data_IF_530523784345
#
_entry.id   IF_530523784345
#
_cell.length_a   1.000
_cell.length_b   1.000
_cell.length_c   1.000
_cell.angle_alpha   90.00
_cell.angle_beta   90.00
_cell.angle_gamma   90.00
#
_symmetry.space_group_name_H-M   'P 1'
#
loop_
_entity.id
_entity.type
_entity.pdbx_description
1 polymer ?
#
# COMPACT_ATOMS: atom_id res chain seq x y z
N UNK A 1 -2.62 0.71 -28.73
CA UNK A 1 -2.90 -0.95 -28.71
C UNK A 1 -1.58 -1.67 -27.75
N UNK A 2 -2.17 -2.31 -26.78
CA UNK A 2 -1.40 -3.33 -26.16
C UNK A 2 -1.62 -4.71 -26.37
N UNK A 3 -0.61 -5.66 -26.94
CA UNK A 3 -1.05 -7.23 -26.60
C UNK A 3 -0.04 -8.09 -25.80
N UNK A 4 -0.82 -8.68 -24.80
CA UNK A 4 0.26 -9.16 -23.75
C UNK A 4 -0.20 -10.65 -24.08
N UNK A 5 0.96 -11.83 -24.11
CA UNK A 5 0.89 -12.86 -24.49
C UNK A 5 1.36 -14.17 -23.68
N UNK A 6 0.77 -15.87 -23.89
CA UNK A 6 1.85 -16.39 -23.56
C UNK A 6 1.50 -16.55 -21.50
N UNK A 7 1.00 -15.38 -21.12
CA UNK A 7 1.23 -14.96 -19.60
C UNK A 7 0.14 -15.87 -19.05
N UNK A 8 0.82 -16.59 -17.61
CA UNK A 8 -0.41 -17.01 -16.71
C UNK A 8 -0.82 -16.35 -15.93
N UNK A 9 -2.06 -16.14 -16.39
CA UNK A 9 -2.96 -14.82 -15.78
C UNK A 9 -3.64 -15.84 -14.43
N UNK A 10 -3.80 -14.71 -13.28
CA UNK A 10 -4.12 -14.95 -11.78
C UNK A 10 -5.37 -13.53 -11.89
N UNK A 11 -6.69 -13.86 -11.73
CA UNK A 11 -7.25 -12.84 -11.47
C UNK A 11 -8.25 -12.81 -10.56
N UNK A 12 -7.57 -12.77 -9.15
CA UNK A 12 -8.69 -12.92 -7.59
C UNK A 12 -10.07 -12.60 -7.65
N UNK A 13 -10.34 -11.07 -8.43
CA UNK A 13 -11.35 -11.19 -8.66
C UNK A 13 -12.75 -11.97 -9.44
N UNK A 14 -12.45 -12.18 -10.24
CA UNK A 14 -13.12 -12.96 -11.07
C UNK A 14 -13.26 -14.49 -10.77
N UNK A 15 -11.69 -14.80 -10.13
CA UNK A 15 -11.23 -16.42 -9.94
C UNK A 15 -10.57 -16.85 -11.08
N UNK A 16 -10.76 -15.92 -12.01
CA UNK A 16 -10.03 -17.24 -13.27
C UNK A 16 -8.17 -16.84 -13.28
N UNK A 17 -7.86 -17.93 -13.75
CA UNK A 17 -6.68 -18.99 -13.57
C UNK A 17 -6.14 -19.63 -14.27
N UNK A 18 -5.08 -19.60 -15.29
CA UNK A 18 -4.94 -20.26 -16.18
C UNK A 18 -3.76 -19.19 -17.62
N UNK A 19 -3.48 -19.89 -18.68
CA UNK A 19 -2.83 -19.26 -19.41
C UNK A 19 -3.86 -18.58 -20.39
N UNK A 20 -3.26 -17.08 -20.35
CA UNK A 20 -4.33 -16.07 -21.62
C UNK A 20 -3.66 -15.13 -21.61
N UNK A 21 -3.93 -14.55 -23.05
CA UNK A 21 -3.79 -13.55 -23.57
C UNK A 21 -4.71 -12.37 -23.49
N UNK A 22 -3.67 -11.58 -23.43
CA UNK A 22 -4.86 -9.71 -22.96
C UNK A 22 -4.70 -9.03 -24.09
N UNK A 23 -5.43 -8.61 -24.68
CA UNK A 23 -5.19 -7.06 -25.75
C UNK A 23 -6.04 -6.16 -24.72
N UNK A 24 -5.11 -4.59 -24.64
CA UNK A 24 -5.55 -3.74 -24.33
C UNK A 24 -5.38 -2.68 -25.17
N UNK A 25 -6.65 -1.42 -25.54
CA UNK A 25 -6.45 -0.30 -26.25
C UNK A 25 -7.30 1.06 -26.08
N UNK A 26 -6.69 2.01 -25.78
CA UNK A 26 -7.86 3.29 -25.06
C UNK A 26 -7.65 3.21 -23.63
N UNK A 27 -6.47 2.70 -23.43
CA UNK A 27 -6.63 2.66 -21.79
C UNK A 27 -7.47 1.45 -20.45
N UNK A 28 -7.92 0.60 -21.53
CA UNK A 28 -9.16 -0.68 -21.26
C UNK A 28 -8.50 -2.00 -21.49
N UNK A 29 -9.00 -2.51 -20.59
CA UNK A 29 -8.76 -4.35 -21.58
C UNK A 29 -9.81 -4.25 -22.80
N UNK A 30 -9.65 -4.97 -23.67
CA UNK A 30 -10.89 -5.42 -25.12
C UNK A 30 -10.93 -6.45 -24.94
N UNK A 31 -10.30 -7.70 -24.69
CA UNK A 31 -10.17 -8.87 -24.98
C UNK A 31 -9.14 -9.76 -24.00
N UNK A 32 -9.83 -10.95 -23.37
CA UNK A 32 -9.11 -11.72 -22.43
C UNK A 32 -9.28 -12.78 -23.25
N UNK A 33 -8.60 -14.31 -23.86
CA UNK A 33 -8.50 -15.20 -24.51
C UNK A 33 -7.20 -15.88 -24.58
N UNK A 34 -7.73 -16.93 -25.45
CA UNK A 34 -6.13 -17.36 -26.20
C UNK A 34 -5.77 -17.62 -27.63
N UNK A 35 -4.57 -17.20 -27.71
CA UNK A 35 -3.97 -17.24 -29.28
C UNK A 35 -4.34 -16.16 -29.61
N UNK A 36 -4.69 -14.80 -28.87
CA UNK A 36 -5.08 -13.83 -29.76
C UNK A 36 -4.32 -13.32 -30.79
N UNK A 37 -5.18 -12.61 -31.94
CA UNK A 37 -4.05 -12.07 -32.88
C UNK A 37 -3.97 -10.46 -32.94
N UNK A 38 -2.95 -9.89 -33.19
CA UNK A 38 -3.30 -8.54 -33.45
C UNK A 38 -4.83 -8.33 -34.62
N UNK A 39 -5.16 -7.44 -34.38
CA UNK A 39 -6.38 -7.09 -35.79
C UNK A 39 -5.91 -6.69 -36.86
N UNK A 40 -6.19 -7.45 -38.08
CA UNK A 40 -5.29 -6.86 -39.24
C UNK A 40 -5.82 -5.67 -39.36
N UNK A 41 -4.53 -5.52 -40.16
CA UNK A 41 -4.31 -3.85 -40.74
C UNK A 41 -3.68 -3.40 -39.69
N UNK A 42 -3.24 -3.64 -38.38
CA UNK A 42 -2.15 -3.05 -37.75
C UNK A 42 -0.91 -3.16 -37.44
N UNK A 43 -0.27 -4.33 -38.17
CA UNK A 43 0.65 -4.94 -38.36
C UNK A 43 1.80 -4.47 -39.53
N UNK A 44 2.70 -3.71 -39.19
CA UNK A 44 3.96 -3.49 -39.99
C UNK A 44 4.81 -4.58 -39.87
N UNK A 45 5.28 -5.13 -41.72
CA UNK A 45 5.77 -5.98 -42.07
C UNK A 45 6.78 -6.51 -40.71
N UNK A 46 7.01 -7.93 -40.73
CA UNK A 46 8.15 -8.80 -40.18
C UNK A 46 9.55 -8.63 -40.82
N UNK A 47 10.23 -8.41 -39.74
CA UNK A 47 11.69 -8.07 -39.61
C UNK A 47 12.30 -7.09 -38.69
N UNK A 48 12.32 -7.34 -37.51
CA UNK A 48 13.55 -7.47 -36.54
C UNK A 48 13.62 -8.34 -35.00
N UNK A 49 14.77 -8.86 -34.65
CA UNK A 49 14.66 -9.65 -33.70
C UNK A 49 14.98 -8.93 -32.62
N UNK A 50 13.80 -8.14 -32.06
CA UNK A 50 13.88 -7.56 -30.93
C UNK A 50 12.52 -6.59 -30.46
N UNK A 51 11.47 -6.88 -30.38
CA UNK A 51 10.69 -6.31 -29.97
C UNK A 51 9.66 -5.10 -31.31
N UNK A 52 8.98 -6.35 -31.92
CA UNK A 52 8.40 -5.68 -32.88
C UNK A 52 7.51 -4.84 -32.40
N UNK A 53 7.87 -3.63 -32.83
CA UNK A 53 6.86 -2.54 -32.88
C UNK A 53 6.24 -2.65 -34.16
N UNK A 54 4.96 -3.37 -34.69
CA UNK A 54 3.87 -3.17 -35.27
C UNK A 54 3.14 -1.95 -35.27
N UNK A 55 2.92 -1.03 -36.28
CA UNK A 55 2.97 0.35 -36.51
C UNK A 55 2.09 1.09 -35.62
N UNK A 56 1.17 -0.04 -35.25
CA UNK A 56 -0.15 0.66 -33.93
C UNK A 56 -0.22 -0.57 -32.43
N UNK A 57 0.56 -1.46 -32.51
CA UNK A 57 0.36 -2.62 -31.50
C UNK A 57 1.82 -2.98 -30.77
N UNK A 58 1.54 -3.04 -29.71
CA UNK A 58 3.31 -3.30 -28.92
C UNK A 58 2.72 -4.40 -28.38
N UNK A 59 3.55 -5.82 -28.50
CA UNK A 59 3.36 -6.98 -27.95
C UNK A 59 4.86 -7.53 -26.77
N UNK A 60 3.77 -7.65 -25.76
CA UNK A 60 4.88 -8.22 -24.70
C UNK A 60 4.85 -9.87 -24.59
N UNK A 61 5.62 -10.75 -24.50
CA UNK A 61 5.86 -12.11 -24.37
C UNK A 61 5.68 -11.99 -22.84
N UNK A 62 4.80 -12.54 -22.05
CA UNK A 62 5.13 -13.27 -20.83
C UNK A 62 4.67 -14.68 -20.62
N UNK A 63 5.64 -15.12 -21.57
CA UNK A 63 5.48 -16.95 -21.77
C UNK A 63 6.84 -17.23 -19.79
N UNK A 64 6.24 -17.83 -19.20
CA UNK A 64 6.96 -18.14 -17.89
C UNK A 64 6.49 -17.45 -16.52
N UNK A 65 5.83 -16.31 -17.29
CA UNK A 65 5.35 -15.20 -16.25
C UNK A 65 4.11 -15.15 -15.40
N UNK A 66 4.05 -14.85 -14.36
CA UNK A 66 2.60 -14.32 -13.69
C UNK A 66 2.18 -13.20 -14.16
N UNK A 67 0.86 -13.29 -14.74
CA UNK A 67 0.32 -11.79 -15.32
C UNK A 67 -0.95 -11.61 -14.27
N UNK A 68 -1.10 -10.65 -13.39
CA UNK A 68 -2.18 -10.38 -12.38
C UNK A 68 -2.31 -8.78 -12.25
N UNK A 69 -3.58 -8.44 -11.85
CA UNK A 69 -4.00 -6.91 -11.82
C UNK A 69 -2.96 -6.19 -11.26
N UNK A 70 -2.91 -4.94 -11.77
CA UNK A 70 -1.89 -4.10 -10.94
C UNK A 70 -2.14 -3.67 -9.29
N UNK A 71 -0.79 -3.65 -8.86
CA UNK A 71 -1.04 -3.43 -6.97
C UNK A 71 -1.47 -2.30 -6.96
N UNK A 72 -2.49 -2.52 -5.49
CA UNK A 72 -3.25 -1.50 -5.08
C UNK A 72 -2.21 -0.78 -3.50
N UNK A 73 -2.01 -0.25 -3.45
CA UNK A 73 -1.39 0.87 -1.95
C UNK A 73 -2.47 1.79 -1.60
N UNK A 74 -2.89 1.40 -0.58
CA UNK A 74 -4.27 2.58 0.30
C UNK A 74 -3.21 3.12 1.47
N UNK A 75 -1.65 3.26 1.57
CA UNK A 75 -1.11 3.85 2.59
C UNK A 75 0.55 4.34 2.33
N UNK A 76 0.64 5.19 1.56
CA UNK A 76 1.59 5.76 0.86
C UNK A 76 1.82 7.41 1.13
N UNK A 77 2.95 7.84 1.61
CA UNK A 77 4.10 9.03 1.83
C UNK A 77 4.69 9.32 0.28
N UNK A 78 4.19 10.22 0.08
CA UNK A 78 4.81 11.04 -1.55
C UNK A 78 5.34 12.46 -0.77
N UNK A 79 5.26 12.82 0.51
CA UNK A 79 5.92 13.98 0.78
C UNK A 79 5.79 15.16 0.63
N UNK A 80 5.25 15.40 -0.64
CA UNK A 80 4.53 16.51 -1.58
C UNK A 80 3.19 16.81 -1.39
N UNK A 81 2.99 18.06 -1.47
CA UNK A 81 3.63 19.04 -0.63
C UNK A 81 4.51 19.15 0.69
N UNK A 82 5.46 20.10 0.21
CA UNK A 82 6.53 20.76 1.42
C UNK A 82 7.60 19.81 2.13
N UNK A 83 7.52 18.55 1.84
CA UNK A 83 8.90 17.84 1.74
C UNK A 83 9.76 17.21 0.89
N UNK A 84 9.54 18.05 -0.55
CA UNK A 84 10.30 17.27 -1.68
C UNK A 84 11.71 16.82 -1.43
N UNK A 85 11.90 17.45 -0.52
CA UNK A 85 13.73 16.39 -0.04
C UNK A 85 13.58 15.26 -0.19
N UNK A 86 12.63 14.36 0.57
CA UNK A 86 12.37 13.17 0.93
C UNK A 86 11.81 12.18 -0.16
N UNK A 87 10.75 12.91 -0.70
CA UNK A 87 10.09 12.25 -1.71
C UNK A 87 8.99 13.56 -2.70
N UNK A 88 8.71 13.07 -3.88
CA UNK A 88 7.86 13.81 -4.48
C UNK A 88 7.04 13.01 -4.86
N UNK A 89 5.45 13.24 -5.40
CA UNK A 89 4.67 12.39 -6.43
C UNK A 89 5.44 11.83 -7.75
N UNK A 90 6.29 12.38 -7.85
CA UNK A 90 6.95 11.96 -9.41
C UNK A 90 7.68 10.63 -9.28
N UNK A 91 8.37 10.86 -8.08
CA UNK A 91 9.31 10.00 -7.92
C UNK A 91 9.06 8.99 -6.97
N UNK A 92 7.76 8.81 -6.11
CA UNK A 92 7.02 8.26 -5.59
C UNK A 92 6.13 6.86 -6.51
N UNK A 93 5.61 7.87 -7.61
CA UNK A 93 5.19 6.95 -8.75
C UNK A 93 5.55 5.90 -9.09
N UNK A 94 7.50 6.44 -9.62
CA UNK A 94 8.34 5.31 -10.04
C UNK A 94 8.75 4.16 -9.52
N UNK A 95 8.43 4.17 -7.66
CA UNK A 95 9.24 3.60 -7.00
C UNK A 95 7.72 2.79 -7.04
N UNK A 96 6.95 3.03 -7.07
CA UNK A 96 4.98 2.35 -6.96
C UNK A 96 5.54 1.54 -8.66
N UNK A 97 5.65 2.18 -9.57
CA UNK A 97 5.43 1.31 -10.89
C UNK A 97 6.55 0.34 -10.79
N UNK A 98 8.10 0.57 -10.54
CA UNK A 98 8.75 -0.61 -10.52
C UNK A 98 8.04 -1.53 -8.97
N UNK A 99 7.54 -1.37 -8.28
CA UNK A 99 6.64 -2.18 -7.57
C UNK A 99 5.55 -2.74 -7.69
N UNK A 100 5.63 -2.66 -8.79
CA UNK A 100 4.12 -2.92 -9.45
C UNK A 100 2.95 -2.55 -8.94
N UNK A 101 2.86 -1.14 -8.48
CA UNK A 101 1.49 -0.70 -7.88
C UNK A 101 0.87 -0.12 -9.83
N UNK A 102 -0.36 0.43 -9.77
CA UNK A 102 -0.48 0.84 -10.79
C UNK A 102 -1.62 2.03 -10.06
N UNK A 103 -1.85 1.43 -8.45
CA UNK A 103 -2.85 2.66 -8.01
C UNK A 103 -2.06 2.62 -6.63
N UNK A 104 -1.88 4.07 -6.25
CA UNK A 104 -1.92 4.48 -4.92
C UNK A 104 -2.81 5.40 -4.02
N UNK A 105 -3.13 5.34 -3.01
CA UNK A 105 -3.98 6.33 -1.98
C UNK A 105 -2.71 7.25 -0.90
N UNK A 106 -2.75 8.32 -1.19
CA UNK A 106 -1.29 9.23 -0.45
C UNK A 106 -2.28 9.34 0.82
N UNK A 107 -1.61 9.43 2.52
CA UNK A 107 -1.57 9.75 3.29
C UNK A 107 -1.07 11.27 3.27
N UNK A 108 -2.82 12.17 4.22
CA UNK A 108 -3.16 13.55 4.29
C UNK A 108 -2.02 14.12 4.53
N UNK A 109 -1.04 13.88 5.27
CA UNK A 109 -0.06 14.49 6.33
C UNK A 109 1.57 15.03 5.95
N UNK A 110 1.17 15.98 5.03
CA UNK A 110 1.46 17.08 3.98
C UNK A 110 2.04 18.59 4.48
N UNK A 111 2.57 19.37 3.87
CA UNK A 111 2.61 20.83 4.63
C UNK A 111 2.49 21.32 3.30
N UNK A 112 1.11 22.19 3.35
CA UNK A 112 0.27 22.38 3.79
C UNK A 112 -0.47 20.82 3.82
N UNK A 113 -1.24 20.40 5.06
CA UNK A 113 -1.88 19.47 5.05
C UNK A 113 -3.20 19.15 4.25
N UNK A 114 -3.51 18.16 3.70
CA UNK A 114 -4.54 18.12 2.87
C UNK A 114 -5.91 18.13 3.43
N UNK A 115 -6.09 18.92 4.35
CA UNK A 115 -7.30 19.77 4.96
C UNK A 115 -7.83 20.65 4.21
N UNK A 116 -7.70 20.68 2.66
CA UNK A 116 -9.03 21.99 1.99
C UNK A 116 -8.72 21.71 1.14
N UNK A 117 -9.72 22.39 0.09
CA UNK A 117 -9.52 22.24 -1.61
C UNK A 117 -8.42 22.57 -2.06
N UNK A 118 -7.49 23.42 -1.92
CA UNK A 118 -6.21 24.18 -2.82
C UNK A 118 -5.81 22.98 -2.46
N UNK A 119 -4.95 22.48 -1.43
CA UNK A 119 -4.18 20.84 -1.18
C UNK A 119 -4.44 20.05 -1.60
N UNK A 120 -6.21 19.42 -1.40
CA UNK A 120 -6.38 18.23 -1.82
C UNK A 120 -6.18 18.25 -3.93
N UNK A 121 -6.68 19.62 -4.47
CA UNK A 121 -6.62 19.64 -6.19
C UNK A 121 -5.33 20.02 -6.56
N UNK A 122 -4.35 20.26 -5.53
CA UNK A 122 -2.84 20.34 -5.93
C UNK A 122 -2.39 18.80 -6.29
N UNK A 123 -2.58 18.12 -4.94
CA UNK A 123 -2.16 16.59 -5.11
C UNK A 123 -2.76 16.32 -6.49
N UNK A 124 -3.76 15.94 -6.41
CA UNK A 124 -4.61 15.19 -7.36
C UNK A 124 -4.11 15.97 -8.75
N UNK A 125 -3.84 16.75 -9.26
CA UNK A 125 -3.59 17.48 -10.42
C UNK A 125 -1.52 17.02 -10.62
N UNK A 126 -1.17 17.04 -9.49
CA UNK A 126 0.14 16.38 -9.57
C UNK A 126 -0.12 15.14 -9.89
N UNK A 127 -0.59 14.14 -9.45
CA UNK A 127 -0.92 12.66 -9.59
C UNK A 127 -1.15 12.82 -10.79
N UNK A 128 -2.16 12.93 -11.53
CA UNK A 128 -2.57 13.12 -13.06
C UNK A 128 -0.85 13.32 -14.35
N UNK A 129 -0.42 13.63 -13.72
CA UNK A 129 0.93 13.61 -14.07
C UNK A 129 1.68 12.75 -14.24
N UNK A 130 1.59 11.91 -13.23
CA UNK A 130 2.54 10.61 -13.22
C UNK A 130 2.23 9.97 -14.06
N UNK A 131 2.48 8.15 -14.19
CA UNK A 131 2.64 6.93 -15.07
C UNK A 131 1.54 5.97 -14.47
N UNK A 132 0.94 6.35 -12.72
CA UNK A 132 0.50 5.55 -12.38
C UNK A 132 -1.06 6.14 -11.69
N UNK A 133 -1.94 5.58 -11.26
CA UNK A 133 -3.24 6.43 -11.04
C UNK A 133 -2.92 6.80 -9.22
N UNK A 134 -3.02 8.41 -9.11
CA UNK A 134 -2.57 8.63 -7.76
C UNK A 134 -3.48 9.37 -6.92
N UNK A 135 -4.40 8.24 -6.15
CA UNK A 135 -5.24 9.53 -5.76
C UNK A 135 -4.32 9.53 -3.66
N UNK A 136 -5.66 10.26 -3.43
CA UNK A 136 -5.27 10.46 -1.62
C UNK A 136 -6.32 10.82 -0.94
N UNK A 137 -6.31 10.29 0.77
CA UNK A 137 -6.98 10.90 1.74
C UNK A 137 -6.87 12.32 1.62
N UNK A 138 -8.05 12.57 2.75
CA UNK A 138 -8.22 14.22 3.32
C UNK A 138 -8.18 14.02 4.72
N UNK A 139 -7.78 15.03 5.09
CA UNK A 139 -7.79 15.03 6.78
C UNK A 139 -9.13 15.49 7.74
N UNK A 140 -9.24 14.08 8.60
CA UNK A 140 -10.20 14.04 9.33
C UNK A 140 -10.35 15.45 10.03
N UNK A 141 -9.38 16.14 10.59
CA UNK A 141 -9.28 17.69 11.13
C UNK A 141 -8.39 18.70 11.06
N UNK A 142 -8.79 19.46 11.01
CA UNK A 142 -8.33 20.94 10.32
C UNK A 142 -6.62 20.71 10.89
N UNK A 143 -5.33 20.73 10.15
CA UNK A 143 -4.00 20.86 10.72
C UNK A 143 -4.11 19.95 11.17
N UNK A 144 -4.50 18.79 10.95
CA UNK A 144 -4.23 17.79 12.25
C UNK A 144 -4.04 18.04 13.50
N UNK A 145 -5.02 18.69 14.10
CA UNK A 145 -5.16 18.95 15.36
C UNK A 145 -6.30 17.96 16.50
N UNK A 146 -6.89 17.16 15.97
CA UNK A 146 -7.78 16.35 16.47
C UNK A 146 -8.79 17.46 17.33
N UNK A 147 -9.31 18.69 17.19
CA UNK A 147 -10.25 19.97 17.42
C UNK A 147 -11.48 19.98 16.46
N UNK A 148 -11.16 20.32 15.35
CA UNK A 148 -12.14 20.84 14.17
C UNK A 148 -11.96 19.96 13.05
N UNK A 149 -13.19 19.22 12.69
CA UNK A 149 -13.58 18.61 11.31
C UNK A 149 -13.79 19.40 10.06
N UNK A 150 -12.64 19.26 9.08
CA UNK A 150 -12.37 19.62 7.85
C UNK A 150 -13.84 19.59 7.38
N UNK A 151 -14.36 20.20 6.19
CA UNK A 151 -15.17 20.23 5.67
C UNK A 151 -15.42 19.19 4.66
N UNK A 152 -15.14 17.61 5.30
CA UNK A 152 -15.45 15.96 4.78
C UNK A 152 -16.30 16.15 3.34
N UNK A 153 -17.76 16.62 3.88
CA UNK A 153 -18.07 16.63 2.67
C UNK A 153 -18.13 17.24 1.09
N UNK A 154 -17.35 18.53 0.91
CA UNK A 154 -16.79 19.04 0.55
C UNK A 154 -15.27 18.50 -0.42
N UNK A 155 -14.87 18.31 0.11
CA UNK A 155 -13.64 17.67 0.00
C UNK A 155 -13.81 15.81 -0.71
N UNK A 156 -14.61 15.35 -0.24
CA UNK A 156 -15.20 13.71 -0.92
C UNK A 156 -15.78 14.54 -2.54
N UNK A 157 -16.40 15.57 -2.86
CA UNK A 157 -16.71 16.05 -3.93
C UNK A 157 -15.94 16.21 -4.93
N UNK A 158 -15.17 16.89 -4.14
CA UNK A 158 -13.64 17.08 -4.89
C UNK A 158 -12.29 15.54 -5.37
N UNK A 159 -12.66 14.82 -4.86
CA UNK A 159 -12.59 13.43 -5.59
C UNK A 159 -11.14 13.27 -3.95
N UNK A 160 -11.40 13.40 -3.07
CA UNK A 160 -10.80 12.59 -1.54
C UNK A 160 -11.02 10.94 -1.74
N UNK A 161 -10.62 9.93 -2.10
CA UNK A 161 -10.95 8.69 -1.69
C UNK A 161 -11.25 8.20 -0.22
N UNK A 162 -10.65 8.85 0.59
CA UNK A 162 -10.49 9.03 2.26
C UNK A 162 -10.72 9.54 3.34
N UNK A 163 -10.50 9.40 4.67
CA UNK A 163 -10.11 9.94 5.42
C UNK A 163 -9.13 9.54 6.44
N UNK A 164 -8.20 10.32 6.88
CA UNK A 164 -6.82 10.06 7.63
C UNK A 164 -6.48 11.39 8.61
N UNK A 165 -6.18 11.22 9.67
CA UNK A 165 -5.14 11.83 9.99
C UNK A 165 -3.76 11.50 10.79
N UNK A 166 -3.57 10.08 9.60
CA UNK A 166 -2.58 9.42 9.78
C UNK A 166 -1.16 10.37 10.66
N UNK A 167 -0.36 9.03 11.64
CA UNK A 167 0.68 9.83 12.14
C UNK A 167 0.05 10.19 14.05
N UNK A 168 -1.08 11.08 13.39
CA UNK A 168 -1.57 11.74 14.65
C UNK A 168 -3.18 11.54 14.99
N UNK A 169 -2.87 10.55 16.12
CA UNK A 169 -4.56 10.29 16.62
C UNK A 169 -5.16 10.86 17.08
N UNK A 170 -6.12 11.10 17.10
CA UNK A 170 -7.37 11.81 17.66
C UNK A 170 -7.88 11.46 18.61
N UNK A 171 -8.26 12.02 19.81
CA UNK A 171 -7.57 11.60 21.12
C UNK A 171 -9.64 11.54 21.36
N UNK A 172 -10.02 13.02 21.01
CA UNK A 172 -11.12 13.09 21.53
C UNK A 172 -12.34 12.01 20.74
N UNK A 173 -13.08 11.57 21.80
CA UNK A 173 -14.04 10.83 21.04
C UNK A 173 -15.14 11.28 20.92
N UNK A 174 -15.40 12.71 20.76
CA UNK A 174 -16.65 13.29 20.42
C UNK A 174 -16.47 13.48 18.57
N UNK A 175 -15.23 14.25 18.69
CA UNK A 175 -14.50 14.32 17.43
C UNK A 175 -14.42 12.77 16.69
N UNK A 176 -13.98 11.93 16.74
CA UNK A 176 -13.78 10.45 16.52
C UNK A 176 -15.31 10.09 15.39
N UNK A 177 -16.05 9.85 17.07
CA UNK A 177 -17.18 9.53 16.56
C UNK A 177 -18.26 10.22 15.68
N UNK A 178 -17.81 11.68 15.38
CA UNK A 178 -18.74 12.46 14.29
C UNK A 178 -18.20 12.39 12.75
N UNK A 179 -16.67 12.48 13.51
CA UNK A 179 -15.93 12.01 11.79
C UNK A 179 -16.36 11.00 11.36
N UNK A 180 -16.72 9.93 12.11
CA UNK A 180 -17.04 8.16 11.63
C UNK A 180 -18.47 8.65 11.07
N UNK A 181 -19.57 9.28 11.62
CA UNK A 181 -20.70 9.29 11.44
C UNK A 181 -20.83 9.86 9.90
N UNK A 182 -20.27 10.91 9.67
CA UNK A 182 -20.02 11.72 8.37
C UNK A 182 -18.90 10.71 7.15
N UNK A 183 -18.50 10.12 7.61
CA UNK A 183 -17.24 9.32 6.32
C UNK A 183 -18.56 8.20 6.30
N UNK A 184 -19.18 7.55 7.06
CA UNK A 184 -20.48 6.61 7.00
C UNK A 184 -21.77 6.77 6.07
N UNK A 185 -21.90 8.09 6.45
CA UNK A 185 -22.53 9.14 5.87
C UNK A 185 -22.28 9.00 4.13
N UNK A 186 -21.29 9.35 3.90
CA UNK A 186 -20.42 9.19 2.48
C UNK A 186 -20.01 8.27 1.71
N UNK A 187 -20.32 7.23 2.66
CA UNK A 187 -19.35 5.75 2.29
C UNK A 187 -18.46 5.55 1.50
N UNK A 188 -17.67 6.26 2.90
CA UNK A 188 -16.05 6.40 2.42
C UNK A 188 -15.29 5.85 3.60
N UNK A 189 -13.70 5.05 3.53
CA UNK A 189 -13.43 4.90 4.24
C UNK A 189 -12.48 6.09 5.19
N UNK A 190 -12.37 5.66 6.18
CA UNK A 190 -11.80 6.33 7.02
C UNK A 190 -11.08 5.44 7.83
N UNK A 191 -9.43 6.11 8.43
CA UNK A 191 -8.39 5.54 8.21
C UNK A 191 -7.37 6.16 9.94
N UNK A 192 -7.07 5.18 10.49
CA UNK A 192 -6.07 5.80 11.79
C UNK A 192 -5.14 4.97 12.46
N UNK A 193 -3.99 5.96 12.48
CA UNK A 193 -2.84 5.51 12.83
C UNK A 193 -3.54 5.10 14.67
N UNK A 194 -2.95 4.50 15.52
CA UNK A 194 -3.87 3.91 16.49
C UNK A 194 -2.47 3.80 17.25
N UNK A 195 -1.90 4.88 18.39
CA UNK A 195 -1.04 4.84 19.15
C UNK A 195 -1.11 5.84 19.97
N UNK A 196 -1.58 5.66 20.95
CA UNK A 196 -2.04 6.51 22.35
C UNK A 196 -0.70 7.21 22.74
N UNK A 197 -0.69 8.48 22.61
CA UNK A 197 0.95 9.30 22.53
C UNK A 197 1.08 9.68 24.22
N UNK A 198 -0.20 9.44 24.97
CA UNK A 198 0.42 9.84 26.25
C UNK A 198 1.13 8.57 27.24
N UNK A 199 1.04 7.20 26.50
CA UNK A 199 1.80 6.39 26.87
C UNK A 199 3.04 6.02 26.22
N UNK A 200 3.57 6.67 25.26
CA UNK A 200 4.62 6.61 24.41
C UNK A 200 6.03 7.30 25.16
N UNK A 201 6.83 6.94 25.27
CA UNK A 201 8.17 7.41 26.04
C UNK A 201 8.93 7.86 24.52
N UNK A 202 9.24 6.80 23.80
CA UNK A 202 10.06 7.21 22.36
C UNK A 202 9.27 6.46 21.58
N UNK A 203 9.28 7.10 20.07
CA UNK A 203 8.28 6.27 19.41
C UNK A 203 9.25 5.83 18.53
N UNK A 204 8.65 4.72 18.04
CA UNK A 204 9.46 3.83 17.01
C UNK A 204 10.24 2.68 17.24
N UNK A 205 10.11 2.69 18.54
CA UNK A 205 10.71 1.63 19.40
C UNK A 205 10.32 0.52 20.21
N UNK A 206 10.02 -0.66 19.90
CA UNK A 206 9.39 -1.36 21.03
C UNK A 206 9.74 -1.12 22.70
N UNK A 207 8.57 -0.89 23.43
CA UNK A 207 9.52 -1.27 25.03
C UNK A 207 9.27 -3.00 25.30
N UNK A 208 10.42 -3.35 25.07
CA UNK A 208 11.03 -5.07 25.37
C UNK A 208 12.88 -4.46 25.16
N UNK A 209 13.24 -5.45 24.57
CA UNK A 209 14.50 -5.79 24.09
C UNK A 209 15.57 -4.53 22.63
N UNK A 210 14.54 -3.76 22.47
CA UNK A 210 14.90 -2.94 21.68
C UNK A 210 15.27 -1.71 22.67
N UNK A 211 14.12 -1.46 23.31
CA UNK A 211 14.32 -0.07 23.92
C UNK A 211 15.32 -0.43 25.19
N UNK A 212 15.00 -1.17 25.87
CA UNK A 212 16.39 -1.87 27.05
C UNK A 212 17.81 -1.96 26.31
N UNK A 213 18.22 -2.00 24.64
CA UNK A 213 19.01 -2.46 24.49
C UNK A 213 19.70 -0.72 24.08
N UNK A 214 18.76 0.34 24.11
CA UNK A 214 19.24 1.44 23.76
C UNK A 214 18.80 2.31 24.66
N UNK A 215 18.58 1.77 26.25
CA UNK A 215 18.35 2.50 27.26
C UNK A 215 17.34 3.48 27.24
N UNK A 216 16.19 3.37 26.36
CA UNK A 216 14.84 4.01 26.69
C UNK A 216 13.48 3.66 26.98
N UNK A 217 12.83 4.27 26.85
CA UNK A 217 11.18 3.85 27.79
C UNK A 217 10.41 3.15 26.43
N UNK A 218 10.52 3.37 24.87
CA UNK A 218 9.81 2.85 24.40
C UNK A 218 8.26 3.28 24.22
N UNK A 219 7.85 2.35 22.93
CA UNK A 219 6.26 2.62 22.85
C UNK A 219 5.82 1.34 23.45
N UNK A 220 4.94 1.06 23.99
CA UNK A 220 4.40 -0.28 25.29
C UNK A 220 2.95 -0.76 24.20
N UNK A 221 3.21 -1.92 23.31
CA UNK A 221 1.52 -2.61 22.64
C UNK A 221 0.12 -2.14 23.44
N UNK A 222 0.17 -1.56 24.77
CA UNK A 222 -1.00 -0.95 25.17
C UNK A 222 -1.17 0.28 24.72
N UNK A 223 -0.51 0.95 24.19
CA UNK A 223 -0.73 2.37 23.28
C UNK A 223 -1.34 1.93 22.07
N UNK A 224 -1.07 1.28 21.44
CA UNK A 224 -2.04 0.39 20.16
C UNK A 224 -3.30 0.36 20.28
N UNK A 225 -2.99 -0.86 21.53
CA UNK A 225 -4.23 -1.35 22.12
C UNK A 225 -5.39 -0.75 22.32
N UNK A 226 -5.60 0.25 23.23
CA UNK A 226 -6.35 1.28 23.53
C UNK A 226 -7.03 1.52 22.68
N UNK A 227 -6.26 2.22 21.75
CA UNK A 227 -6.88 3.20 20.70
C UNK A 227 -7.92 2.24 19.56
N UNK A 228 -7.39 0.71 19.14
CA UNK A 228 -7.95 -0.08 18.70
C UNK A 228 -9.18 -0.25 19.17
N UNK A 229 -9.40 -0.42 20.27
CA UNK A 229 -10.66 -0.57 21.08
C UNK A 229 -11.67 0.58 21.13
N UNK A 230 -11.06 1.58 21.45
CA UNK A 230 -11.80 2.25 21.46
C UNK A 230 -12.81 2.73 19.83
N UNK A 231 -11.67 2.57 18.92
CA UNK A 231 -12.24 3.06 17.55
C UNK A 231 -13.35 2.07 16.76
N UNK A 232 -12.71 0.55 17.33
CA UNK A 232 -13.78 -0.30 17.32
C UNK A 232 -14.97 -0.24 17.28
N UNK A 233 -15.15 0.25 18.65
CA UNK A 233 -16.74 0.36 19.22
C UNK A 233 -17.52 1.66 18.38
N UNK A 234 -16.50 2.63 18.17
CA UNK A 234 -17.21 3.39 17.80
C UNK A 234 -17.62 3.20 16.23
N UNK A 235 -16.83 2.43 15.30
CA UNK A 235 -17.11 1.88 14.43
C UNK A 235 -18.19 0.60 14.31
N UNK A 236 -18.17 -0.20 14.55
CA UNK A 236 -19.48 -1.11 15.09
C UNK A 236 -20.29 0.27 15.28
N UNK A 237 -20.61 1.17 16.54
CA UNK A 237 -21.64 1.92 16.70
C UNK A 237 -22.60 2.67 15.36
N UNK A 238 -21.47 3.33 14.61
CA UNK A 238 -21.22 4.48 13.53
C UNK A 238 -22.03 4.29 12.39
N UNK A 239 -21.51 2.52 12.33
CA UNK A 239 -21.76 2.07 11.18
C UNK A 239 -20.19 2.44 9.55
N UNK A 240 -19.64 3.03 10.36
CA UNK A 240 -18.38 3.85 9.34
C UNK A 240 -17.20 2.75 8.75
N UNK A 241 -16.96 2.44 7.82
CA UNK A 241 -15.89 1.43 7.16
C UNK A 241 -14.56 1.94 7.94
N UNK A 242 -13.73 1.72 8.61
CA UNK A 242 -12.68 1.52 9.30
C UNK A 242 -11.86 0.65 9.25
N UNK A 243 -10.56 1.50 8.31
CA UNK A 243 -9.21 0.94 8.70
C UNK A 243 -8.05 1.07 9.57
N UNK A 244 -7.92 0.11 10.47
CA UNK A 244 -6.62 -0.09 11.19
C UNK A 244 -5.23 -0.05 10.91
N UNK A 245 -4.76 1.02 10.89
CA UNK A 245 -3.39 1.15 9.87
C UNK A 245 -2.45 0.27 10.58
N UNK A 246 -1.49 -0.21 9.67
CA UNK A 246 -0.08 -1.02 10.00
C UNK A 246 0.28 -1.76 11.58
N UNK A 247 -1.75 -2.29 11.62
CA UNK A 247 -1.58 -2.90 12.72
C UNK A 247 0.08 -3.91 13.10
N UNK A 248 0.48 -3.65 14.73
CA UNK A 248 1.50 -4.34 15.01
C UNK A 248 1.26 -5.31 16.61
N UNK A 249 0.59 -4.97 17.14
CA UNK A 249 0.61 -6.35 18.19
C UNK A 249 -0.86 -7.72 18.22
N UNK A 250 -0.47 -8.43 18.85
CA UNK A 250 -1.37 -9.28 18.55
C UNK A 250 -2.61 -9.14 19.04
N UNK A 251 -2.29 -8.85 20.21
CA UNK A 251 -4.10 -7.97 21.13
C UNK A 251 -4.68 -7.58 19.68
N UNK A 252 -4.06 -6.78 19.27
CA UNK A 252 -5.06 -6.09 18.33
C UNK A 252 -5.37 -6.68 16.97
N UNK A 253 -4.68 -7.40 16.55
CA UNK A 253 -5.37 -8.86 15.94
C UNK A 253 -6.49 -9.22 15.82
N UNK A 254 -6.41 -10.09 17.70
CA UNK A 254 -7.43 -10.55 17.78
C UNK A 254 -8.43 -9.58 18.37
N UNK A 255 -8.79 -8.35 18.59
CA UNK A 255 -9.37 -7.40 18.50
C UNK A 255 -10.42 -7.84 17.26
N UNK A 256 -9.68 -6.84 16.69
CA UNK A 256 -9.90 -6.38 14.92
C UNK A 256 -11.07 -7.79 14.38
N UNK A 257 -10.42 -9.50 15.10
CA UNK A 257 -11.11 -10.62 14.60
C UNK A 257 -12.54 -10.77 15.43
N UNK A 258 -12.71 -9.96 16.42
CA UNK A 258 -13.52 -10.38 16.94
C UNK A 258 -14.98 -8.70 16.81
N UNK A 259 -14.14 -7.90 16.28
CA UNK A 259 -15.28 -6.46 15.99
C UNK A 259 -15.86 -7.34 14.46
N UNK A 260 -14.73 -7.99 13.23
CA UNK A 260 -15.14 -8.33 12.13
C UNK A 260 -16.33 -9.30 12.38
N UNK A 261 -16.35 -10.13 13.78
CA UNK A 261 -17.32 -11.69 13.97
C UNK A 261 -18.94 -10.42 14.16
N UNK A 262 -18.95 -9.19 14.23
CA UNK A 262 -20.22 -8.10 14.72
C UNK A 262 -20.67 -7.23 13.57
N UNK A 263 -19.51 -7.26 12.37
CA UNK A 263 -20.23 -6.09 11.41
C UNK A 263 -18.68 -6.39 10.51
N UNK A 264 -19.44 -6.05 9.23
CA UNK A 264 -18.14 -6.27 7.80
C UNK A 264 -17.76 -5.14 7.64
N UNK A 265 -17.97 -4.05 8.47
CA UNK A 265 -17.43 -2.38 8.07
C UNK A 265 -16.07 -2.23 8.54
N UNK A 266 -15.45 -3.91 9.06
CA UNK A 266 -14.26 -3.32 9.70
C UNK A 266 -12.79 -4.35 8.88
N UNK A 267 -12.06 -3.02 8.80
CA UNK A 267 -10.79 -3.69 8.42
C UNK A 267 -9.59 -3.59 9.04
N UNK A 268 -8.48 -4.25 8.68
CA UNK A 268 -7.04 -4.05 8.97
C UNK A 268 -6.15 -3.82 8.30
N UNK A 269 -5.22 -3.50 8.30
CA UNK A 269 -3.90 -3.56 7.41
C UNK A 269 -2.45 -3.69 7.92
N UNK A 270 -1.53 -4.65 7.60
CA UNK A 270 -0.45 -5.08 7.65
C UNK A 270 0.71 -4.59 6.77
N UNK A 271 1.53 -3.96 7.10
CA UNK A 271 2.99 -3.81 6.14
C UNK A 271 3.99 -4.71 5.88
N UNK A 272 4.56 -4.80 5.04
CA UNK A 272 5.66 -5.80 4.63
C UNK A 272 6.68 -5.91 5.94
N UNK A 273 6.73 -5.15 6.49
CA UNK A 273 8.19 -4.78 7.71
C UNK A 273 7.70 -5.10 8.86
N UNK A 274 5.97 -5.73 9.05
CA UNK A 274 5.12 -6.19 10.32
C UNK A 274 5.34 -7.74 10.19
N UNK A 275 5.22 -8.19 8.85
CA UNK A 275 5.08 -9.64 9.03
C UNK A 275 6.56 -10.17 8.65
N UNK A 276 7.67 -9.54 8.23
CA UNK A 276 8.60 -9.92 8.23
C UNK A 276 10.37 -9.84 9.43
N UNK A 277 9.69 -8.73 9.91
CA UNK A 277 11.11 -8.44 11.19
C UNK A 277 10.25 -8.27 12.85
N UNK A 278 10.92 -8.23 13.43
CA UNK A 278 10.69 -8.03 14.74
C UNK A 278 11.56 -7.10 15.12
N UNK A 279 11.01 -6.70 16.52
CA UNK A 279 12.02 -5.77 17.44
C UNK A 279 13.57 -6.02 17.29
N UNK A 280 13.90 -7.06 17.12
CA UNK A 280 15.42 -7.25 17.10
C UNK A 280 16.01 -6.80 15.94
N UNK A 281 15.12 -6.57 14.62
CA UNK A 281 15.54 -5.88 13.66
C UNK A 281 16.16 -4.41 13.92
N UNK A 282 15.36 -3.74 14.77
CA UNK A 282 15.87 -2.17 15.15
C UNK A 282 17.05 -1.98 15.79
N UNK A 283 17.60 -3.36 16.77
CA UNK A 283 18.93 -3.82 17.10
C UNK A 283 19.80 -3.99 15.77
N UNK A 284 20.06 -4.59 15.00
CA UNK A 284 20.42 -5.02 13.87
C UNK A 284 20.95 -3.98 13.08
N UNK A 285 20.08 -2.83 12.62
CA UNK A 285 19.75 -2.33 11.63
C UNK A 285 19.52 -0.39 12.20
N UNK A 286 19.28 -0.86 13.16
CA UNK A 286 19.18 0.80 14.34
C UNK A 286 18.14 1.51 13.24
N UNK A 287 18.44 2.88 13.15
CA UNK A 287 16.92 3.62 12.77
C UNK A 287 16.69 3.53 11.46
N UNK A 288 17.11 2.67 10.34
CA UNK A 288 16.48 2.01 8.99
C UNK A 288 15.39 0.88 9.45
N UNK A 289 15.23 0.37 10.80
CA UNK A 289 14.10 0.06 11.10
C UNK A 289 13.49 0.25 12.49
N UNK A 290 13.85 1.76 12.60
CA UNK A 290 13.00 2.24 13.48
C UNK A 290 11.66 2.70 12.68
N UNK A 291 10.17 2.11 13.46
CA UNK A 291 8.92 1.92 12.35
C UNK A 291 8.11 2.66 13.48
N UNK A 292 6.78 3.39 13.09
CA UNK A 292 5.49 3.62 14.06
C UNK A 292 4.94 3.03 13.22
N UNK A 293 3.65 2.22 14.18
CA UNK A 293 3.85 1.39 15.37
C UNK A 293 5.23 0.84 14.76
N UNK A 294 5.92 0.28 16.64
CA UNK A 294 7.42 -0.20 16.28
C UNK A 294 7.06 -1.45 15.92
N UNK A 295 7.64 -2.48 15.27
CA UNK A 295 8.41 -4.04 15.15
C UNK A 295 8.52 -4.24 16.58
N UNK A 296 7.34 -5.26 16.68
CA UNK A 296 7.49 -6.37 17.71
C UNK A 296 7.92 -7.21 18.16
N UNK A 297 7.23 -7.92 19.19
CA UNK A 297 8.02 -9.48 19.26
C UNK A 297 7.18 -10.53 18.30
N UNK A 298 8.17 -11.48 18.15
CA UNK A 298 8.31 -12.72 17.16
C UNK A 298 6.45 -13.27 17.42
N UNK A 299 5.98 -13.49 18.37
CA UNK A 299 4.34 -13.98 18.23
C UNK A 299 3.62 -12.94 17.84
N UNK A 300 3.61 -11.49 17.86
CA UNK A 300 3.33 -10.41 17.39
C UNK A 300 3.06 -10.62 15.73
N UNK A 301 4.50 -11.01 15.17
CA UNK A 301 4.64 -11.01 13.63
C UNK A 301 3.97 -12.28 13.59
N UNK A 302 3.78 -13.11 13.84
CA UNK A 302 3.44 -14.70 13.88
C UNK A 302 1.82 -14.64 13.81
N UNK A 303 1.09 -13.80 15.02
CA UNK A 303 -0.30 -13.21 15.29
C UNK A 303 -0.70 -12.76 13.45
N UNK A 304 -0.08 -11.26 13.02
CA UNK A 304 -0.16 -11.08 11.68
C UNK A 304 -0.05 -11.84 10.69
N UNK A 305 0.71 -12.79 10.50
CA UNK A 305 0.93 -14.17 9.10
C UNK A 305 -0.68 -14.17 9.52
N UNK A 306 -0.46 -15.02 10.66
CA UNK A 306 -2.06 -15.66 10.72
C UNK A 306 -3.36 -14.38 10.59
N UNK A 307 -3.49 -13.62 10.96
CA UNK A 307 -4.19 -12.65 10.80
C UNK A 307 -4.78 -12.52 9.29
N UNK A 308 -3.30 -12.55 8.28
CA UNK A 308 -3.62 -12.27 6.43
C UNK A 308 -4.42 -13.65 6.10
N UNK A 309 -4.02 -14.74 7.03
CA UNK A 309 -4.16 -16.13 6.09
C UNK A 309 -5.64 -16.51 6.13
N UNK A 310 -6.26 -15.94 7.80
CA UNK A 310 -7.49 -16.03 8.03
C UNK A 310 -8.50 -15.31 7.53
N UNK A 311 -8.13 -13.75 7.16
CA UNK A 311 -8.93 -12.99 6.56
C UNK A 311 -9.45 -12.25 7.68
N UNK A 312 -8.82 -11.94 8.73
CA UNK A 312 -8.76 -10.83 9.72
C UNK A 312 -8.42 -9.85 9.16
N UNK A 313 -7.32 -9.65 8.91
CA UNK A 313 -6.42 -8.81 8.10
C UNK A 313 -6.96 -8.39 6.70
N UNK A 314 -7.19 -7.38 6.50
CA UNK A 314 -7.80 -7.91 4.56
C UNK A 314 -7.10 -7.15 3.72
N UNK A 315 -5.83 -6.51 4.02
CA UNK A 315 -4.89 -5.66 3.01
C UNK A 315 -3.39 -5.99 4.20
N UNK A 316 -2.46 -5.37 2.60
CA UNK A 316 -1.20 -5.69 3.15
C UNK A 316 -1.05 -3.93 2.16
N UNK A 317 -0.66 -2.89 3.06
CA UNK A 317 -0.13 -1.82 2.41
C UNK A 317 1.06 -1.11 3.13
N UNK A 318 1.73 -0.25 2.58
CA UNK A 318 3.49 -0.23 2.63
C UNK A 318 3.54 -0.02 3.46
N UNK A 319 3.25 1.95 3.85
CA UNK A 319 3.48 2.70 4.65
C UNK A 319 4.47 2.80 4.03
N UNK A 320 4.67 3.36 3.16
CA UNK A 320 6.11 3.83 2.13
C UNK A 320 6.15 5.28 2.59
N UNK A 321 7.61 5.43 3.56
CA UNK A 321 7.74 6.78 4.18
C UNK A 321 9.06 7.18 4.09
N UNK A 322 9.49 7.66 3.33
CA UNK A 322 11.15 7.87 2.68
C UNK A 322 11.13 9.25 3.44
N UNK A 323 12.72 9.04 3.81
CA UNK A 323 13.28 10.19 4.46
C UNK A 323 14.90 10.24 4.14
N UNK A 324 15.48 11.62 4.37
CA UNK A 324 16.32 11.40 3.60
C UNK A 324 17.76 10.88 4.47
N UNK A 325 19.10 10.91 3.86
CA UNK A 325 20.14 9.62 4.55
C UNK A 325 20.34 10.13 6.08
N UNK A 326 20.52 12.06 6.05
CA UNK A 326 20.93 12.81 7.29
C UNK A 326 19.76 12.75 7.95
N UNK A 327 18.56 12.47 7.74
CA UNK A 327 17.28 11.87 8.64
C UNK A 327 17.67 10.91 9.36
N UNK A 328 17.84 9.98 8.60
CA UNK A 328 18.44 8.47 9.10
C UNK A 328 19.48 8.46 10.40
N UNK A 329 20.56 8.88 9.79
CA UNK A 329 21.30 9.10 10.45
C UNK A 329 21.90 9.70 11.74
N UNK A 330 20.65 10.39 12.38
CA UNK A 330 20.48 10.75 13.73
C UNK A 330 20.12 10.04 14.73
N UNK A 331 20.85 9.72 15.82
CA UNK A 331 20.66 9.29 17.04
C UNK A 331 18.93 8.97 17.02
N UNK A 332 18.78 7.22 17.22
CA UNK A 332 17.81 6.30 17.51
C UNK A 332 16.61 7.38 18.03
N UNK A 333 16.88 8.36 18.97
CA UNK A 333 15.81 9.04 19.99
C UNK A 333 15.03 10.16 18.96
N UNK A 334 16.28 10.59 17.83
CA UNK A 334 15.68 11.80 17.01
C UNK A 334 15.62 11.69 15.76
N UNK A 335 15.98 10.22 14.38
CA UNK A 335 16.09 9.94 13.70
C UNK A 335 13.96 9.82 13.74
N UNK A 336 13.31 10.14 12.49
CA UNK A 336 12.12 10.01 11.99
C UNK A 336 12.04 8.74 11.74
N UNK A 337 10.43 8.00 12.39
CA UNK A 337 10.39 6.50 12.13
C UNK A 337 9.68 6.18 10.64
N UNK A 338 9.83 5.33 10.17
CA UNK A 338 9.21 4.63 8.79
C UNK A 338 10.73 5.04 7.76
N UNK A 339 10.68 4.06 6.96
CA UNK A 339 11.02 2.87 5.67
C UNK A 339 10.24 3.50 4.25
N UNK A 340 11.13 3.25 2.87
CA UNK A 340 10.53 3.16 1.66
C UNK A 340 9.78 1.81 1.83
N UNK A 341 8.83 1.14 0.99
CA UNK A 341 7.91 0.09 1.21
C UNK A 341 8.12 -0.76 -0.42
N UNK A 342 7.43 0.65 -1.42
CA UNK A 342 6.90 -0.11 -2.66
C UNK A 342 7.56 -0.96 -3.22
N UNK A 343 8.82 -0.52 -3.18
CA UNK A 343 10.03 -1.68 -4.34
C UNK A 343 9.54 -2.87 -4.04
N UNK A 344 9.72 -3.09 -2.43
CA UNK A 344 9.41 -4.36 -2.01
C UNK A 344 8.96 -5.30 -1.64
N UNK A 345 7.66 -4.95 -1.71
CA UNK A 345 6.74 -5.46 -0.94
C UNK A 345 5.98 -6.23 -1.69
N UNK A 346 5.59 -6.77 -2.42
CA UNK A 346 5.56 -7.81 -3.45
C UNK A 346 6.04 -8.72 -3.12
N UNK A 347 7.76 -8.28 -3.34
CA UNK A 347 8.70 -10.02 -3.24
C UNK A 347 8.90 -9.90 -1.72
N UNK A 348 8.54 -9.51 -0.85
CA UNK A 348 8.04 -9.88 0.88
C UNK A 348 7.38 -10.85 0.55
N UNK A 349 6.27 -10.23 0.26
CA UNK A 349 5.08 -11.09 0.14
C UNK A 349 5.43 -12.59 -0.39
N UNK A 350 6.12 -12.19 -1.53
CA UNK A 350 6.26 -13.85 -2.25
C UNK A 350 7.02 -14.41 -1.16
N UNK A 351 8.32 -14.29 -1.14
CA UNK A 351 9.08 -14.95 -0.42
C UNK A 351 8.99 -15.03 1.50
N UNK A 352 8.27 -14.11 1.66
CA UNK A 352 8.03 -14.86 3.59
C UNK A 352 6.78 -15.40 3.68
N UNK A 353 5.87 -14.89 2.83
CA UNK A 353 4.30 -15.86 3.12
C UNK A 353 3.59 -16.58 1.75
N UNK A 354 4.13 -16.53 0.84
CA UNK A 354 3.74 -17.50 -0.48
C UNK A 354 5.02 -18.51 -0.30
N UNK A 355 6.22 -18.29 -0.38
CA UNK A 355 7.30 -19.49 -0.75
C UNK A 355 7.42 -19.99 0.77
N UNK A 356 6.97 -19.06 1.72
CA UNK A 356 6.82 -19.94 3.55
C UNK A 356 5.67 -20.89 3.38
N UNK A 357 4.76 -20.85 2.60
CA UNK A 357 3.42 -21.71 2.46
C UNK A 357 2.29 -21.00 3.56
N UNK A 358 2.40 -19.90 4.18
CA UNK A 358 1.43 -19.24 4.67
C UNK A 358 0.27 -18.73 4.06
N UNK A 359 0.37 -18.34 2.63
CA UNK A 359 -0.63 -17.41 1.63
C UNK A 359 -0.33 -18.74 0.44
N UNK A 360 -1.42 -18.67 -0.76
CA UNK A 360 -1.54 -19.06 -2.02
C UNK A 360 -0.94 -17.61 -2.28
N UNK A 361 -0.38 -17.53 -3.65
CA UNK A 361 -0.19 -16.00 -4.51
C UNK A 361 -1.88 -15.36 -4.85
N UNK A 362 -2.41 -16.56 -5.05
CA UNK A 362 -4.22 -15.49 -5.15
C UNK A 362 -4.39 -14.94 -3.92
N UNK A 363 -4.13 -15.55 -2.95
CA UNK A 363 -4.76 -14.78 -1.38
C UNK A 363 -3.44 -13.68 -1.20
N UNK A 364 -2.39 -13.24 -1.47
CA UNK A 364 -1.17 -12.05 -1.68
C UNK A 364 -1.90 -11.32 -2.41
N UNK A 365 -2.84 -11.61 -4.11
CA UNK A 365 -2.85 -11.07 -4.66
C UNK A 365 -4.38 -9.94 -4.36
N UNK A 366 -5.41 -11.24 -3.49
CA UNK A 366 -5.97 -10.42 -3.05
C UNK A 366 -5.97 -9.49 -1.88
N UNK A 367 -4.86 -9.59 -1.08
CA UNK A 367 -4.55 -8.56 0.10
C UNK A 367 -4.03 -7.48 -0.71
N UNK A 368 -3.29 -7.20 -1.86
CA UNK A 368 -2.31 -6.12 -2.36
C UNK A 368 -3.14 -5.56 -3.78
N UNK A 369 -3.84 -5.73 -3.87
CA UNK A 369 -4.79 -5.51 -5.21
C UNK A 369 -6.28 -5.36 -5.04
N UNK A 370 -6.93 -6.88 -5.20
CA UNK A 370 -8.80 -6.72 -4.97
C UNK A 370 -9.01 -5.81 -3.95
N UNK A 371 -8.71 -6.26 -2.56
CA UNK A 371 -9.21 -6.22 -1.37
C UNK A 371 -9.03 -4.08 -1.04
N UNK A 372 -7.92 -3.58 -1.48
CA UNK A 372 -7.99 -2.57 -1.42
C UNK A 372 -8.39 -1.28 -2.05
N UNK A 373 -8.33 -2.35 -3.07
CA UNK A 373 -9.19 -1.64 -4.72
C UNK A 373 -10.80 -1.27 -3.95
N UNK A 374 -11.14 -2.39 -3.52
CA UNK A 374 -12.71 -2.87 -2.74
C UNK A 374 -13.08 -1.79 -1.78
N UNK A 375 -12.16 -1.84 -0.70
CA UNK A 375 -12.55 -1.06 0.53
C UNK A 375 -12.67 0.12 -0.24
N UNK A 376 -11.90 1.29 -0.54
CA UNK A 376 -11.50 2.40 -1.25
C UNK A 376 -12.29 2.94 -2.50
N UNK A 377 -13.30 2.12 -3.14
CA UNK A 377 -14.27 2.20 -4.20
C UNK A 377 -13.31 2.34 -5.41
N UNK A 378 -12.15 1.89 -5.57
CA UNK A 378 -11.11 2.17 -7.01
C UNK A 378 -11.94 1.42 -8.14
N UNK A 379 -11.54 1.72 -9.21
CA UNK A 379 -11.64 1.02 -10.45
C UNK A 379 -10.15 0.89 -11.10
N UNK A 380 -9.86 -0.33 -10.05
CA UNK A 380 -8.67 -1.12 -9.79
C UNK A 380 -8.93 -2.52 -9.23
N UNK A 381 -7.99 -3.69 -9.39
CA UNK A 381 -7.61 -4.82 -8.40
C UNK A 381 -8.45 -6.22 -9.47
N UNK A 382 -8.81 -5.43 -10.62
CA UNK A 382 -9.11 -6.39 -11.23
C UNK A 382 -8.49 -6.87 -12.45
N UNK A 383 -8.99 -8.03 -14.02
CA UNK A 383 -8.60 -8.08 -14.45
C UNK A 383 -9.76 -8.39 -15.34
N UNK A 384 -10.42 -7.49 -16.57
CA UNK A 384 -12.14 -8.02 -16.91
C UNK A 384 -12.26 -6.73 -18.58
N UNK A 385 -12.89 -7.88 -19.44
CA UNK A 385 -13.01 -6.90 -20.69
C UNK A 385 -13.88 -5.76 -20.43
N UNK A 386 -13.45 -4.30 -21.02
CA UNK A 386 -13.86 -3.23 -20.69
C UNK A 386 -13.43 -2.17 -19.46
N UNK A 387 -12.75 -3.02 -18.60
CA UNK A 387 -12.65 -2.61 -17.21
C UNK A 387 -10.68 -2.23 -17.75
N UNK A 388 -10.02 -1.20 -16.26
CA UNK A 388 -8.88 -0.81 -17.01
C UNK A 388 -7.58 -1.77 -17.25
N UNK A 389 -6.80 -1.22 -17.98
CA UNK A 389 -5.63 -2.12 -18.65
C UNK A 389 -4.54 -1.86 -17.43
N UNK A 390 -5.04 -2.00 -16.51
CA UNK A 390 -4.01 -1.93 -14.78
C UNK A 390 -3.30 -3.35 -14.94
N UNK A 391 -2.16 -3.62 -15.07
CA UNK A 391 -1.65 -5.07 -14.84
C UNK A 391 -0.16 -5.08 -14.46
N UNK A 392 0.11 -6.19 -14.05
CA UNK A 392 1.92 -6.57 -13.73
C UNK A 392 1.89 -7.82 -14.41
N UNK A 393 3.43 -8.07 -14.69
CA UNK A 393 3.89 -8.80 -15.31
C UNK A 393 5.42 -9.11 -14.22
N UNK A 394 5.30 -10.37 -13.69
CA UNK A 394 5.83 -10.82 -12.68
C UNK A 394 6.81 -11.83 -12.63
N UNK A 395 7.82 -12.78 -12.50
CA UNK A 395 9.16 -13.71 -12.36
C UNK A 395 9.05 -14.14 -11.09
N UNK A 396 7.77 -15.34 -10.47
CA UNK A 396 7.47 -15.68 -9.33
C UNK A 396 9.10 -16.22 -8.98
N UNK A 397 9.43 -16.74 -10.00
CA UNK A 397 10.56 -17.92 -8.93
C UNK A 397 12.28 -16.81 -9.11
N UNK A 398 12.48 -15.84 -10.04
CA UNK A 398 13.44 -14.84 -10.01
C UNK A 398 14.26 -14.45 -8.47
N UNK A 399 15.29 -14.71 -8.39
CA UNK A 399 15.48 -13.97 -6.96
C UNK A 399 16.56 -12.72 -7.57
N UNK A 400 16.18 -11.83 -6.54
CA UNK A 400 17.52 -10.56 -7.09
C UNK A 400 17.87 -10.05 -5.63
N UNK A 401 18.98 -8.99 -5.75
CA UNK A 401 19.65 -8.39 -4.54
C UNK A 401 18.85 -7.18 -4.32
N UNK A 402 18.01 -6.67 -3.48
CA UNK A 402 17.96 -5.26 -3.04
C UNK A 402 18.53 -4.04 -3.11
N UNK A 403 18.70 -3.46 -3.60
CA UNK A 403 19.53 -1.76 -2.99
C UNK A 403 19.09 -1.05 -4.58
N UNK A 404 18.65 -1.05 -5.51
CA UNK A 404 18.41 0.01 -6.68
C UNK A 404 16.47 0.40 -6.81
N UNK A 405 16.95 1.28 -6.22
CA UNK A 405 15.33 2.50 -5.93
C UNK A 405 15.43 3.23 -7.07
N UNK A 406 13.59 3.30 -6.84
CA UNK A 406 13.88 4.59 -8.02
C UNK A 406 12.96 5.59 -7.13
N UNK A 407 12.80 5.56 -5.75
CA UNK A 407 12.23 6.22 -4.96
C UNK A 407 13.92 7.69 -4.39
N UNK A 408 13.78 8.18 -4.01
CA UNK A 408 14.69 9.13 -3.71
C UNK A 408 15.37 8.78 -2.28
N UNK A 409 14.49 7.96 -1.58
CA UNK A 409 15.15 8.03 -0.61
C UNK A 409 15.76 5.98 -0.33
N UNK A 410 16.60 6.07 0.22
CA UNK A 410 16.76 4.36 0.36
C UNK A 410 16.81 3.78 1.65
N UNK A 411 16.04 4.45 2.59
CA UNK A 411 15.88 4.29 4.01
C UNK A 411 14.98 3.07 4.22
N UNK A 412 15.61 1.73 4.22
CA UNK A 412 15.30 0.40 4.03
C UNK A 412 16.23 -0.88 4.84
N UNK A 413 15.83 -1.35 5.82
CA UNK A 413 16.83 -2.69 6.44
C UNK A 413 16.68 -3.72 5.43
N UNK A 414 15.42 -3.53 4.14
CA UNK A 414 15.97 -4.60 3.30
C UNK A 414 17.47 -4.34 1.92
N UNK A 415 17.33 -3.31 2.21
CA UNK A 415 18.85 -3.44 1.31
C UNK A 415 20.40 -4.72 1.44
N UNK A 416 20.50 -5.19 0.65
CA UNK A 416 21.06 -6.37 0.42
C UNK A 416 20.47 -7.65 0.59
N UNK A 417 19.78 -7.29 1.08
CA UNK A 417 18.59 -8.47 1.04
C UNK A 417 18.37 -9.46 -0.49
N UNK A 418 18.31 -10.81 -0.46
CA UNK A 418 17.65 -11.31 -1.54
C UNK A 418 16.49 -11.90 -1.28
N UNK A 419 15.87 -11.23 -2.26
CA UNK A 419 14.40 -11.20 -2.36
C UNK A 419 13.88 -11.93 -3.70
N UNK A 420 12.87 -13.09 -3.69
CA UNK A 420 12.28 -13.95 -4.86
C UNK A 420 10.88 -13.45 -4.97
N UNK A 421 10.67 -13.22 -6.48
CA UNK A 421 9.51 -12.63 -7.38
C UNK A 421 9.87 -11.32 -7.42
N UNK A 422 10.29 -10.84 -8.87
CA UNK A 422 10.55 -9.83 -9.49
C UNK A 422 9.90 -9.34 -10.59
N UNK A 423 9.00 -7.93 -10.25
CA UNK A 423 8.29 -7.05 -11.56
C UNK A 423 9.23 -7.11 -12.58
N UNK A 424 8.57 -7.90 -13.50
CA UNK A 424 9.52 -7.35 -14.85
C UNK A 424 9.07 -6.62 -15.92
N UNK A 425 7.58 -6.23 -15.41
CA UNK A 425 6.45 -5.02 -16.20
C UNK A 425 5.32 -4.89 -15.50
N UNK A 426 5.17 -3.38 -15.56
CA UNK A 426 4.09 -2.59 -15.24
C UNK A 426 3.07 -2.08 -16.18
N UNK A 427 2.04 -1.95 -16.30
CA UNK A 427 0.93 -1.30 -17.39
C UNK A 427 0.01 -1.14 -16.34
N UNK A 428 0.05 0.32 -16.88
CA UNK A 428 -1.30 1.27 -15.84
C UNK A 428 -2.06 2.16 -17.58
N UNK A 429 -3.20 1.88 -17.53
CA UNK A 429 -4.25 2.93 -18.49
C UNK A 429 -3.83 1.86 -19.70
N UNK A 430 -3.29 0.52 -20.15
CA UNK A 430 -2.37 0.28 -21.42
C UNK A 430 -1.27 1.00 -21.65
N UNK A 431 -0.24 1.72 -20.91
CA UNK A 431 1.10 2.12 -21.06
C UNK A 431 2.00 1.15 -20.17
N UNK A 432 2.59 0.99 -21.12
CA UNK A 432 4.22 0.05 -20.15
C UNK A 432 4.77 1.21 -19.02
N UNK A 433 4.85 1.34 -18.31
CA UNK A 433 4.58 2.57 -16.95
C UNK A 433 6.67 1.94 -16.39
N UNK A 434 6.67 1.10 -16.49
CA UNK A 434 8.00 0.33 -16.11
C UNK A 434 8.45 -1.20 -16.90
N UNK A 435 9.16 -1.58 -17.29
CA UNK A 435 10.15 -2.51 -18.27
C UNK A 435 11.25 -2.55 -17.35
N UNK A 436 11.86 -3.92 -16.48
CA UNK A 436 13.20 -4.50 -16.66
C UNK A 436 13.45 -5.05 -17.46
#
# INVERSE_FOLDING_TARGET
>A
MLLIKNGFMIDPASGREGKYDILADDGKIVQIGQNLKIPDGMCAEEGSDNGAVCGACEVLDAEGLLVAPGLVDVHVHFREPGFTQKEDIQTGAKAAAKGGFTTVVLMANTKPAVDNAETLQFVLDKGRQTGIRVETCANVTMGMKGETLTDMEGLAELGAVGFTDDGIPIMDVAVVTEAMERAAKLDMPISFHEEDPAMIFNNGINRGKASEHYGIGGSPREAEISLVVRDLEIALKTGACINIQHISAKESVELVRQAKAKGDNIHAEATPHHFTLTEEAAIQYGTLAKMNPPLREEEDRLAIIRGLADGTIDLIATDHAPHTTEEKAKPITEAPSGIIGLETALSLGITKLVKAGHLSMKQLLVLMSTNPAKMYHLDAGYLAEGGPADLILVDTDKTYVVGDYESKASNSPFTGWELTGEVMATVCGGEIIYKK
#
